data_IF_850123645387
#
_entry.id   IF_850123645387
#
_cell.length_a   1.000
_cell.length_b   1.000
_cell.length_c   1.000
_cell.angle_alpha   90.00
_cell.angle_beta   90.00
_cell.angle_gamma   90.00
#
_symmetry.space_group_name_H-M   'P 1'
#
loop_
_entity.id
_entity.type
_entity.pdbx_description
1 polymer ?
#
# COMPACT_ATOMS: atom_id res chain seq x y z
N UNK A 1 -33.86 3.42 0.98
CA UNK A 1 -32.33 3.41 1.21
C UNK A 1 -32.14 2.33 1.82
N UNK A 2 -32.71 2.69 3.27
CA UNK A 2 -32.68 1.59 4.52
C UNK A 2 -32.85 0.61 3.90
N UNK A 3 -34.06 -0.13 3.16
CA UNK A 3 -34.34 -1.02 3.02
C UNK A 3 -33.49 -2.00 1.60
N UNK A 4 -32.79 -1.70 1.45
CA UNK A 4 -31.04 -1.87 0.64
C UNK A 4 -30.25 -2.31 1.58
N UNK A 5 -29.32 -3.59 1.63
CA UNK A 5 -28.39 -4.03 2.27
C UNK A 5 -27.61 -2.93 1.72
N UNK A 6 -26.61 -3.05 3.10
CA UNK A 6 -25.57 -1.62 2.91
C UNK A 6 -24.49 -2.12 2.05
N UNK A 7 -24.23 -3.45 1.85
CA UNK A 7 -23.26 -3.99 0.52
C UNK A 7 -23.16 -3.68 -0.79
N UNK A 8 -24.55 -3.92 -0.79
CA UNK A 8 -24.82 -3.54 -2.70
C UNK A 8 -24.90 -2.23 -2.47
N UNK A 9 -25.01 -0.93 -1.32
CA UNK A 9 -25.26 0.41 -1.26
C UNK A 9 -23.60 0.88 -1.36
N UNK A 10 -22.67 -0.22 -1.04
CA UNK A 10 -21.10 -0.02 -1.21
C UNK A 10 -20.39 -0.16 -2.10
N UNK A 11 -20.97 -0.88 -3.04
CA UNK A 11 -20.35 -1.51 -4.49
C UNK A 11 -20.22 -0.03 -5.36
N UNK A 12 -19.45 -0.26 -6.11
CA UNK A 12 -18.44 0.96 -6.47
C UNK A 12 -19.69 1.48 -8.09
N UNK A 13 -19.84 2.60 -8.72
CA UNK A 13 -20.86 2.47 -9.48
C UNK A 13 -20.81 1.57 -10.83
N UNK A 14 -19.26 1.47 -11.28
CA UNK A 14 -18.94 -0.01 -12.36
C UNK A 14 -19.33 -1.27 -11.84
N UNK A 15 -19.92 -1.27 -10.76
CA UNK A 15 -20.25 -2.60 -9.83
C UNK A 15 -21.83 -2.38 -9.90
N UNK A 16 -22.37 -1.68 -10.27
CA UNK A 16 -24.34 -1.39 -9.75
C UNK A 16 -24.47 -1.12 -8.61
N UNK A 17 -23.70 -0.70 -7.91
CA UNK A 17 -24.09 0.16 -6.72
C UNK A 17 -24.11 1.43 -6.74
N UNK A 18 -24.11 2.31 -5.53
CA UNK A 18 -24.61 3.88 -5.73
C UNK A 18 -22.85 4.01 -5.04
N UNK A 19 -21.74 3.62 -5.27
CA UNK A 19 -20.62 4.21 -4.56
C UNK A 19 -20.59 4.72 -3.34
N UNK A 20 -21.00 4.03 -2.31
CA UNK A 20 -20.82 4.69 -0.82
C UNK A 20 -19.80 3.49 -0.42
N UNK A 21 -18.43 4.55 0.28
CA UNK A 21 -17.81 3.74 0.98
C UNK A 21 -17.92 2.85 2.11
N UNK A 22 -17.64 1.96 2.12
CA UNK A 22 -17.83 0.76 3.16
C UNK A 22 -16.86 0.88 4.33
N UNK A 23 -17.61 1.01 5.17
CA UNK A 23 -16.88 1.43 6.82
C UNK A 23 -15.74 0.74 7.05
N UNK A 24 -15.60 -1.19 6.99
CA UNK A 24 -14.09 -1.92 7.04
C UNK A 24 -13.16 -1.51 6.19
N UNK A 25 -13.49 -0.59 4.74
CA UNK A 25 -12.63 -0.37 3.82
C UNK A 25 -11.59 0.90 4.38
N UNK A 26 -12.80 1.41 4.51
CA UNK A 26 -12.22 3.34 5.30
C UNK A 26 -11.42 3.11 6.93
N UNK A 27 -11.64 2.34 7.61
CA UNK A 27 -11.11 1.78 8.52
C UNK A 27 -9.48 1.37 8.36
N UNK A 28 -9.56 0.02 6.98
CA UNK A 28 -8.49 -0.10 6.86
C UNK A 28 -7.51 0.62 6.35
N UNK A 29 -7.99 1.08 4.93
CA UNK A 29 -7.37 2.91 4.84
C UNK A 29 -6.67 3.77 5.19
N UNK A 30 -7.59 4.05 6.41
CA UNK A 30 -7.06 4.87 7.51
C UNK A 30 -5.86 4.12 8.52
N UNK A 31 -5.91 2.71 8.87
CA UNK A 31 -4.92 1.99 9.21
C UNK A 31 -3.49 2.17 8.31
N UNK A 32 -3.77 1.74 6.91
CA UNK A 32 -2.38 1.61 5.88
C UNK A 32 -1.96 3.49 6.13
N UNK A 33 -2.81 4.24 5.91
CA UNK A 33 -2.36 5.57 5.90
C UNK A 33 -1.79 6.31 7.06
N UNK A 34 -1.89 5.45 8.45
CA UNK A 34 -1.39 5.49 9.74
C UNK A 34 0.37 5.08 9.51
N UNK A 35 0.32 3.48 8.84
CA UNK A 35 1.52 3.32 8.70
C UNK A 35 2.41 3.80 7.89
N UNK A 36 2.22 4.00 6.29
CA UNK A 36 2.71 4.86 5.62
C UNK A 36 2.97 5.80 6.54
N UNK A 37 2.66 7.21 6.93
CA UNK A 37 3.02 8.10 7.64
C UNK A 37 4.22 7.39 8.91
N UNK A 38 4.08 6.65 9.73
CA UNK A 38 5.03 6.13 10.12
C UNK A 38 6.40 4.93 9.10
N UNK A 39 6.39 4.86 8.36
CA UNK A 39 7.26 4.67 7.88
C UNK A 39 8.14 5.46 6.49
N UNK A 40 7.42 6.65 6.21
CA UNK A 40 7.92 8.10 5.97
C UNK A 40 8.71 8.68 6.94
N UNK A 41 8.60 8.39 8.30
CA UNK A 41 9.56 9.23 9.33
C UNK A 41 8.93 10.92 8.97
N UNK A 42 10.09 11.21 9.38
CA UNK A 42 9.77 12.75 9.37
C UNK A 42 8.69 13.54 10.58
N UNK A 43 8.49 12.79 11.57
CA UNK A 43 7.75 13.55 12.62
C UNK A 43 8.15 12.86 14.08
N UNK A 44 7.84 13.87 14.62
CA UNK A 44 7.87 13.31 16.14
C UNK A 44 7.22 12.30 16.27
N UNK A 45 6.17 12.24 16.01
CA UNK A 45 5.12 10.71 16.14
C UNK A 45 6.07 9.53 15.58
N UNK A 46 6.55 9.84 14.36
CA UNK A 46 6.97 8.57 13.82
C UNK A 46 8.54 7.85 14.46
N UNK A 47 9.29 9.13 14.59
CA UNK A 47 10.35 8.84 15.58
C UNK A 47 10.16 8.38 16.99
N UNK A 48 9.51 9.09 17.59
CA UNK A 48 9.13 8.13 19.41
C UNK A 48 8.47 6.41 19.19
N UNK A 49 7.42 6.37 18.23
CA UNK A 49 7.20 5.05 17.93
C UNK A 49 8.22 3.76 17.70
N UNK A 50 8.84 4.61 16.69
CA UNK A 50 10.03 3.46 16.37
C UNK A 50 11.14 3.29 17.62
N UNK A 51 11.38 4.61 17.89
CA UNK A 51 12.47 4.45 18.80
C UNK A 51 11.97 3.11 20.45
N UNK A 52 10.53 3.89 20.49
CA UNK A 52 9.62 2.97 21.30
C UNK A 52 9.63 1.37 21.31
N UNK A 53 9.06 1.05 19.88
CA UNK A 53 9.00 -0.45 19.48
C UNK A 53 9.70 -1.10 18.57
N UNK A 54 10.26 -0.07 17.63
CA UNK A 54 11.62 -0.55 17.21
C UNK A 54 13.15 -1.17 17.39
N UNK A 55 13.12 -0.27 18.11
CA UNK A 55 14.38 -0.60 19.09
C UNK A 55 15.68 -0.71 18.20
N UNK A 56 15.61 -0.10 16.86
CA UNK A 56 17.08 -0.88 15.89
C UNK A 56 16.46 -1.73 15.64
N UNK A 57 15.53 -2.45 15.28
CA UNK A 57 14.51 -3.59 14.29
C UNK A 57 14.15 -3.06 12.76
N UNK A 58 14.57 -3.39 12.06
CA UNK A 58 13.84 -3.28 10.62
C UNK A 58 12.35 -2.97 10.50
N UNK A 59 11.27 -2.48 9.98
CA UNK A 59 10.14 -2.22 10.14
C UNK A 59 8.87 -3.26 9.48
N UNK A 60 10.01 -4.14 8.58
CA UNK A 60 9.17 -5.22 8.12
C UNK A 60 9.38 -6.78 8.88
N UNK A 61 10.66 -6.70 9.18
CA UNK A 61 10.84 -8.09 10.57
C UNK A 61 10.45 -7.76 11.47
N UNK A 62 10.05 -6.75 12.50
CA UNK A 62 9.30 -6.67 13.48
C UNK A 62 8.54 -7.42 13.94
N UNK A 63 8.59 -8.02 14.96
CA UNK A 63 7.57 -9.30 14.85
C UNK A 63 6.38 -8.40 15.98
N UNK A 64 5.13 -9.13 15.99
CA UNK A 64 3.97 -8.16 16.41
C UNK A 64 3.98 -8.87 17.76
N UNK A 65 4.41 -8.43 18.94
CA UNK A 65 4.63 -8.41 20.62
C UNK A 65 2.92 -8.23 21.04
N UNK A 66 3.02 -8.73 22.07
CA UNK A 66 2.03 -8.56 22.79
C UNK A 66 1.92 -7.05 23.59
N UNK A 67 3.16 -6.83 24.48
CA UNK A 67 3.21 -5.16 24.87
C UNK A 67 3.24 -4.23 24.48
N UNK A 68 2.92 -4.14 22.47
CA UNK A 68 2.82 -3.08 21.45
C UNK A 68 1.32 -2.75 22.04
N UNK A 69 1.05 -1.32 21.99
CA UNK A 69 -0.17 -1.14 21.63
C UNK A 69 -1.06 -1.29 20.87
N UNK A 70 -1.98 -1.44 20.99
CA UNK A 70 -2.98 -1.34 19.93
C UNK A 70 -2.82 -0.71 18.56
N UNK A 71 -2.26 0.69 18.52
CA UNK A 71 -2.41 1.13 17.60
C UNK A 71 -0.87 0.70 16.24
N UNK A 72 -0.18 0.44 17.60
CA UNK A 72 1.39 0.23 16.65
C UNK A 72 0.96 -1.70 16.59
N UNK A 73 0.37 -2.41 17.17
CA UNK A 73 0.18 -3.32 16.09
C UNK A 73 -1.12 -3.52 15.02
N UNK A 74 -1.83 -2.12 15.22
CA UNK A 74 -2.82 -2.25 13.83
C UNK A 74 -1.73 -1.94 12.36
N UNK A 75 -0.15 -0.92 13.20
CA UNK A 75 -0.12 -0.27 11.95
C UNK A 75 1.43 -1.56 11.24
N UNK A 76 1.51 -2.72 12.34
CA UNK A 76 2.21 -3.78 12.10
C UNK A 76 1.30 -4.53 10.75
N UNK A 77 -0.07 -4.47 11.34
CA UNK A 77 -0.62 -5.77 10.18
C UNK A 77 -1.24 -4.88 8.73
N UNK A 78 -0.69 -3.86 8.95
CA UNK A 78 -0.89 -3.11 7.21
C UNK A 78 0.09 -3.43 6.78
N UNK A 79 0.94 -3.72 7.35
CA UNK A 79 2.31 -4.17 6.34
C UNK A 79 2.10 -5.13 4.59
N UNK A 80 0.80 -5.96 4.63
CA UNK A 80 0.64 -6.73 3.21
C UNK A 80 0.46 -5.96 2.09
N UNK A 81 -0.73 -5.00 2.91
CA UNK A 81 -1.54 -3.67 1.80
C UNK A 81 0.13 -2.74 1.84
N UNK A 82 0.31 -1.64 2.25
CA UNK A 82 1.48 -1.30 2.16
C UNK A 82 2.15 -2.00 1.20
N UNK A 83 3.15 -3.21 1.25
CA UNK A 83 4.19 -3.49 0.38
C UNK A 83 3.58 -3.40 -0.85
N UNK A 84 2.43 -4.13 -1.52
CA UNK A 84 1.95 -4.13 -2.88
C UNK A 84 2.11 -2.72 -3.18
N UNK A 85 2.00 -1.52 -2.71
CA UNK A 85 1.37 0.00 -2.61
C UNK A 85 2.82 1.02 -2.77
N UNK A 86 3.77 0.39 -2.56
CA UNK A 86 4.86 1.57 -2.22
C UNK A 86 5.78 1.16 -3.08
N UNK A 87 6.73 2.23 -3.53
CA UNK A 87 8.27 1.79 -4.32
C UNK A 87 9.10 2.83 -3.40
N UNK A 88 10.21 2.20 -3.42
CA UNK A 88 11.53 2.74 -2.87
C UNK A 88 12.10 3.60 -4.37
N UNK A 89 12.26 4.78 -3.82
CA UNK A 89 12.93 5.53 -4.70
C UNK A 89 14.21 5.71 -4.34
N UNK A 90 15.40 4.76 -4.75
CA UNK A 90 17.13 4.26 -4.81
C UNK A 90 17.80 5.70 -5.04
N UNK A 91 18.30 6.39 -3.92
CA UNK A 91 19.27 7.32 -4.01
C UNK A 91 21.06 6.94 -3.89
N UNK A 92 21.18 7.35 -2.55
CA UNK A 92 22.59 6.89 -1.97
C UNK A 92 22.36 5.21 -1.39
N UNK A 93 21.28 4.67 -1.03
CA UNK A 93 21.18 3.53 -0.67
C UNK A 93 21.33 3.86 0.94
N UNK A 94 21.54 4.76 1.48
CA UNK A 94 22.17 4.40 3.10
C UNK A 94 20.92 4.32 3.59
N UNK A 95 19.64 4.89 3.72
CA UNK A 95 18.33 4.61 4.71
C UNK A 95 17.43 3.14 4.13
N UNK A 96 18.33 2.53 2.79
CA UNK A 96 17.88 1.34 2.03
C UNK A 96 18.26 -0.02 3.10
N UNK A 97 17.22 -0.90 3.87
CA UNK A 97 17.72 -2.24 4.31
C UNK A 97 18.09 -3.10 3.14
N UNK A 98 19.41 -3.38 2.69
CA UNK A 98 19.42 -3.66 1.61
C UNK A 98 18.70 -5.42 1.66
N UNK A 99 18.41 -6.62 2.47
CA UNK A 99 17.67 -7.67 2.94
C UNK A 99 16.37 -7.07 3.38
N UNK A 100 15.79 -6.32 4.19
CA UNK A 100 13.95 -6.34 4.50
C UNK A 100 13.89 -5.39 3.74
N UNK A 101 14.04 -4.01 2.94
CA UNK A 101 13.15 -3.68 2.79
C UNK A 101 12.66 -3.98 0.78
N UNK A 102 11.26 -3.65 0.76
CA UNK A 102 10.78 -4.01 -0.21
C UNK A 102 11.19 -3.11 -1.34
N UNK A 103 12.66 -3.07 -1.42
CA UNK A 103 12.84 -2.26 -2.75
C UNK A 103 12.88 -3.07 -4.04
N UNK A 104 12.83 -4.50 -4.70
CA UNK A 104 12.96 -4.88 -5.86
C UNK A 104 11.32 -5.35 -6.54
N UNK A 105 10.66 -4.37 -6.82
CA UNK A 105 9.53 -4.31 -7.52
C UNK A 105 8.26 -4.92 -5.84
N UNK A 106 8.44 -4.13 -4.89
CA UNK A 106 7.55 -4.89 -3.78
C UNK A 106 7.88 -5.51 -3.22
N UNK A 107 9.02 -6.32 -3.31
CA UNK A 107 9.93 -7.51 -2.89
C UNK A 107 10.71 -7.29 -2.29
N UNK A 108 11.62 -8.04 -0.54
CA UNK A 108 12.47 -7.80 -0.35
C UNK A 108 13.64 -8.75 -0.85
N UNK A 109 14.84 -8.94 -0.86
CA UNK A 109 15.81 -9.53 -1.27
C UNK A 109 15.90 -11.05 -0.95
N UNK A 110 15.80 -10.74 0.32
CA UNK A 110 15.59 -12.39 1.76
C UNK A 110 14.08 -13.13 1.32
N UNK A 111 13.20 -12.19 0.38
CA UNK A 111 12.25 -13.15 0.05
C UNK A 111 12.10 -13.47 -1.14
N UNK A 112 13.20 -13.04 -2.07
CA UNK A 112 13.41 -13.44 -3.68
C UNK A 112 14.54 -14.57 -3.47
N UNK A 113 15.17 -14.69 -2.52
CA UNK A 113 16.55 -15.84 -2.01
C UNK A 113 15.90 -17.00 -1.02
N UNK A 114 14.45 -16.76 -0.55
CA UNK A 114 13.91 -17.57 0.16
C UNK A 114 15.08 -18.31 1.44
N UNK A 115 15.68 -17.36 2.03
CA UNK A 115 16.21 -17.38 2.87
C UNK A 115 16.47 -17.00 4.14
N UNK A 116 16.99 -17.63 5.38
CA UNK A 116 17.23 -16.80 6.93
C UNK A 116 18.45 -15.81 6.79
N UNK A 117 18.46 -14.72 7.28
CA UNK A 117 19.37 -13.92 7.52
C UNK A 117 20.42 -14.96 8.42
N UNK A 118 21.26 -15.98 7.74
CA UNK A 118 22.19 -16.58 8.58
C UNK A 118 23.58 -16.39 9.55
N UNK A 119 23.98 -14.90 8.72
CA UNK A 119 25.32 -14.47 9.25
C UNK A 119 24.51 -13.12 10.08
N UNK A 120 24.77 -12.80 11.29
CA UNK A 120 25.11 -11.13 12.20
C UNK A 120 25.70 -10.77 11.42
N UNK A 121 26.83 -10.62 10.64
CA UNK A 121 27.35 -9.70 9.62
C UNK A 121 26.57 -9.17 8.34
N UNK A 122 25.01 -9.66 8.10
CA UNK A 122 23.95 -9.28 7.05
C UNK A 122 22.89 -8.13 8.03
N UNK A 123 23.10 -8.59 8.79
CA UNK A 123 22.39 -7.43 9.72
C UNK A 123 22.36 -5.85 9.48
N UNK A 124 21.76 -5.05 9.16
CA UNK A 124 21.87 -3.36 8.97
C UNK A 124 22.37 -3.06 8.02
N UNK A 125 23.06 -4.25 7.02
CA UNK A 125 23.68 -3.76 5.84
C UNK A 125 22.68 -3.01 4.67
N UNK A 126 23.10 -1.68 4.18
CA UNK A 126 22.24 -0.97 3.46
C UNK A 126 22.76 -1.27 2.03
N UNK A 127 22.03 -0.82 1.28
CA UNK A 127 21.45 -0.61 -0.23
C UNK A 127 22.68 -0.48 -0.77
N UNK A 128 23.41 1.19 0.11
CA UNK A 128 25.10 1.80 0.01
C UNK A 128 25.95 0.68 -0.28
N UNK A 129 25.54 -0.49 0.21
CA UNK A 129 27.09 -1.25 -0.06
C UNK A 129 27.09 -2.12 -1.55
N UNK A 130 25.87 -2.38 -2.15
CA UNK A 130 26.56 -2.74 -3.56
C UNK A 130 25.84 -1.40 -4.29
N UNK A 131 26.08 0.18 -3.91
CA UNK A 131 26.26 1.50 -4.73
C UNK A 131 27.18 1.67 -4.94
N UNK A 132 28.09 2.19 -5.95
CA UNK A 132 29.48 2.81 -6.23
C UNK A 132 29.66 3.66 -7.00
N UNK A 133 29.33 5.00 -6.94
CA UNK A 133 29.82 5.83 -8.35
C UNK A 133 28.45 6.16 -8.52
N UNK A 134 27.09 5.77 -8.15
CA UNK A 134 25.90 5.61 -8.52
C UNK A 134 25.41 4.59 -9.23
N UNK A 135 26.57 3.37 -9.11
CA UNK A 135 25.87 2.11 -10.11
C UNK A 135 25.76 1.07 -9.49
N UNK A 136 24.73 0.28 -9.26
CA UNK A 136 24.80 -0.71 -9.37
C UNK A 136 25.67 -1.90 -9.41
N UNK A 137 26.85 -2.89 -8.09
CA UNK A 137 27.67 -3.32 -8.24
C UNK A 137 27.13 -4.61 -7.12
N UNK A 138 26.34 -5.05 -7.58
CA UNK A 138 25.82 -6.49 -6.79
C UNK A 138 26.69 -7.65 -7.13
N UNK A 139 28.04 -7.47 -7.40
CA UNK A 139 28.84 -8.40 -7.08
C UNK A 139 29.64 -8.47 -6.11
N UNK A 140 29.96 -10.01 -5.77
CA UNK A 140 30.52 -10.15 -4.42
C UNK A 140 28.97 -10.80 -3.10
N UNK A 141 28.25 -10.83 -3.68
CA UNK A 141 27.18 -11.48 -3.13
C UNK A 141 26.26 -12.89 -3.92
N UNK A 142 25.62 -13.81 -3.38
CA UNK A 142 24.75 -14.55 -3.58
C UNK A 142 23.48 -14.53 -4.49
N UNK A 143 23.99 -13.66 -5.83
CA UNK A 143 22.88 -13.68 -6.71
C UNK A 143 23.04 -14.34 -7.80
N UNK A 144 22.21 -15.00 -8.23
CA UNK A 144 21.97 -14.86 -9.62
C UNK A 144 21.87 -14.08 -10.80
N UNK A 145 22.31 -14.62 -11.68
CA UNK A 145 22.90 -13.57 -13.26
C UNK A 145 21.47 -12.79 -13.51
N UNK A 146 20.38 -13.03 -13.54
CA UNK A 146 18.94 -12.41 -13.72
C UNK A 146 18.57 -11.83 -12.42
N UNK A 147 18.93 -12.04 -11.60
CA UNK A 147 19.04 -11.02 -9.99
C UNK A 147 19.64 -9.72 -10.40
N UNK A 148 20.87 -10.19 -10.43
CA UNK A 148 22.07 -9.17 -11.14
C UNK A 148 21.33 -8.20 -11.68
N UNK A 149 20.67 -8.87 -13.13
CA UNK A 149 20.31 -7.65 -13.95
C UNK A 149 18.96 -7.10 -13.49
N UNK A 150 18.27 -7.42 -12.85
CA UNK A 150 17.24 -7.13 -12.28
C UNK A 150 17.44 -5.98 -11.23
N UNK A 151 18.48 -5.76 -10.38
CA UNK A 151 19.04 -4.92 -9.96
C UNK A 151 19.29 -3.59 -10.77
N UNK A 152 19.99 -3.70 -11.63
CA UNK A 152 20.49 -3.40 -12.81
C UNK A 152 19.64 -2.31 -12.97
N UNK A 153 18.57 -2.61 -13.35
CA UNK A 153 17.51 -1.99 -13.86
C UNK A 153 16.40 -0.96 -13.39
N UNK A 154 17.30 -0.93 -12.09
CA UNK A 154 16.50 0.16 -11.28
C UNK A 154 17.59 1.09 -10.87
N UNK A 155 16.80 2.24 -11.81
CA UNK A 155 17.33 4.10 -11.66
C UNK A 155 17.91 4.53 -10.21
N UNK A 156 19.18 4.64 -9.97
CA UNK A 156 19.34 5.54 -9.07
C UNK A 156 19.20 6.68 -9.52
N UNK A 157 18.52 7.40 -8.81
CA UNK A 157 19.01 8.85 -8.69
C UNK A 157 19.96 9.44 -7.98
N UNK A 158 20.81 10.21 -8.52
CA UNK A 158 21.82 11.14 -8.21
C UNK A 158 21.78 12.49 -7.72
N UNK A 159 20.82 12.57 -7.53
CA UNK A 159 20.48 13.68 -6.30
C UNK A 159 20.92 13.91 -5.06
N UNK A 160 21.73 14.39 -4.92
CA UNK A 160 22.29 14.88 -2.99
C UNK A 160 21.19 14.44 -2.17
N UNK A 161 20.15 13.45 -2.09
CA UNK A 161 18.58 13.73 -1.14
C UNK A 161 18.71 12.74 -0.83
N UNK A 162 18.29 11.77 0.10
CA UNK A 162 18.00 10.81 0.91
C UNK A 162 17.05 10.16 0.30
N UNK A 163 17.30 8.36 0.25
CA UNK A 163 16.32 7.76 0.02
C UNK A 163 15.03 7.93 0.16
N UNK A 164 13.97 7.65 -1.07
CA UNK A 164 12.33 7.99 -0.15
C UNK A 164 11.34 7.12 -0.39
N UNK A 165 10.01 7.13 0.11
CA UNK A 165 9.33 6.09 -0.41
C UNK A 165 8.16 6.63 -1.21
N UNK A 166 7.71 6.44 -1.87
CA UNK A 166 6.85 6.40 -3.00
C UNK A 166 5.18 5.80 -3.01
N UNK A 167 4.33 6.32 -3.15
CA UNK A 167 2.86 5.52 -3.15
C UNK A 167 2.87 5.50 -4.59
N UNK A 168 2.58 3.97 -5.05
CA UNK A 168 2.28 3.53 -6.14
C UNK A 168 1.00 2.69 -6.66
N UNK A 169 -0.34 2.89 -5.44
CA UNK A 169 -1.47 2.38 -5.81
C UNK A 169 -2.05 2.70 -6.97
N UNK A 170 -3.03 1.85 -7.22
CA UNK A 170 -4.36 2.08 -8.30
C UNK A 170 -4.88 3.06 -8.04
N UNK A 171 -4.83 4.33 -9.21
CA UNK A 171 -5.62 5.39 -9.71
C UNK A 171 -4.69 6.83 -8.88
N UNK A 172 -3.40 5.88 -8.29
CA UNK A 172 -2.39 7.68 -7.86
C UNK A 172 -2.42 8.00 -9.58
N UNK A 173 -3.29 9.19 -9.63
CA UNK A 173 -3.58 10.04 -10.50
C UNK A 173 -2.45 10.69 -10.29
N UNK A 174 -1.17 11.07 -11.46
CA UNK A 174 0.13 11.97 -11.39
C UNK A 174 1.10 11.81 -10.69
N UNK A 175 1.86 10.52 -10.65
CA UNK A 175 3.48 10.25 -10.64
C UNK A 175 3.59 11.55 -8.89
N UNK A 176 3.01 11.84 -8.02
CA UNK A 176 3.24 12.92 -6.88
C UNK A 176 3.97 11.59 -6.04
N UNK A 177 3.65 10.54 -5.97
CA UNK A 177 4.49 9.66 -4.81
C UNK A 177 4.08 9.67 -4.01
N UNK A 178 2.67 10.24 -3.67
CA UNK A 178 1.73 11.04 -2.22
C UNK A 178 0.51 10.05 -1.91
N UNK A 179 0.80 9.17 -0.65
CA UNK A 179 -0.66 8.78 -0.20
C UNK A 179 -2.24 9.34 -1.08
N UNK A 180 -2.67 8.10 -1.32
CA UNK A 180 -3.99 8.38 -2.14
C UNK A 180 -4.84 7.89 -1.18
N UNK A 181 -5.76 8.12 -0.42
CA UNK A 181 -6.79 7.84 0.66
C UNK A 181 -7.66 7.04 -0.62
N UNK A 182 -8.34 7.35 -1.77
CA UNK A 182 -9.46 6.78 -2.68
C UNK A 182 -8.47 5.62 -2.98
N UNK A 183 -7.12 5.82 -3.54
CA UNK A 183 -6.24 4.51 -4.46
C UNK A 183 -6.61 3.36 -2.95
N UNK A 184 -5.70 3.78 -1.57
CA UNK A 184 -5.53 2.54 -1.12
C UNK A 184 -7.26 1.65 -0.71
N UNK A 185 -7.91 2.81 -0.55
CA UNK A 185 -9.79 2.57 -0.07
C UNK A 185 -9.71 1.46 -1.29
N UNK A 186 -9.62 1.55 -2.91
CA UNK A 186 -10.26 0.91 -3.68
C UNK A 186 -9.05 -0.24 -3.44
N UNK A 187 -8.02 -0.40 -3.06
CA UNK A 187 -7.19 -1.66 -2.93
C UNK A 187 -7.83 -2.39 -1.62
N UNK A 188 -7.98 -1.94 -0.69
CA UNK A 188 -8.49 -3.01 0.55
C UNK A 188 -10.17 -3.26 0.82
N UNK A 189 -11.41 -2.60 -0.06
CA UNK A 189 -12.51 -2.35 -0.51
C UNK A 189 -12.12 -4.26 -0.65
N UNK A 190 -13.35 -4.73 -0.91
CA UNK A 190 -14.13 -6.43 -1.76
C UNK A 190 -14.71 -5.22 -3.25
N UNK A 191 -14.33 -6.32 -4.30
CA UNK A 191 -14.64 -6.07 -5.80
C UNK A 191 -15.69 -6.66 -5.77
N UNK A 192 -16.71 -6.50 -6.71
CA UNK A 192 -17.77 -7.06 -7.11
C UNK A 192 -17.72 -7.19 -9.06
N UNK A 193 -18.11 -7.76 -9.44
CA UNK A 193 -18.14 -7.83 -11.18
C UNK A 193 -19.42 -7.01 -11.40
N UNK A 194 -18.59 -6.30 -12.59
CA UNK A 194 -20.40 -5.22 -13.26
C UNK A 194 -21.37 -5.90 -13.75
N UNK A 195 -22.50 -5.47 -13.39
CA UNK A 195 -23.73 -5.45 -13.61
C UNK A 195 -24.43 -5.46 -14.77
N UNK A 196 -25.13 -5.96 -15.74
CA UNK A 196 -25.67 -5.40 -17.20
C UNK A 196 -26.97 -3.73 -16.69
N UNK A 197 -26.81 -3.60 -15.75
CA UNK A 197 -28.09 -2.29 -15.43
C UNK A 197 -27.03 -0.77 -14.99
N UNK A 198 -25.68 -1.51 -15.08
CA UNK A 198 -24.94 -0.21 -14.51
C UNK A 198 -25.22 0.89 -15.30
N UNK A 199 -24.89 0.52 -16.84
CA UNK A 199 -24.95 2.08 -17.69
C UNK A 199 -26.02 2.51 -18.09
N UNK A 200 -27.62 1.74 -17.55
CA UNK A 200 -28.71 2.53 -17.51
C UNK A 200 -28.99 3.30 -16.15
N UNK A 201 -28.76 2.70 -14.92
CA UNK A 201 -28.80 3.78 -14.21
C UNK A 201 -27.19 4.54 -13.64
N UNK A 202 -26.50 4.67 -13.80
CA UNK A 202 -25.53 5.62 -13.57
C UNK A 202 -25.02 6.11 -15.04
N UNK A 203 -25.95 6.47 -15.83
CA UNK A 203 -25.69 7.42 -17.16
C UNK A 203 -25.61 8.81 -16.60
N UNK A 204 -25.07 9.57 -16.78
CA UNK A 204 -24.38 10.89 -16.75
C UNK A 204 -25.71 12.13 -16.97
N UNK A 205 -26.37 11.59 -18.16
CA UNK A 205 -27.42 12.83 -18.45
C UNK A 205 -28.61 12.49 -17.25
N UNK A 206 -28.60 11.23 -16.77
CA UNK A 206 -29.39 11.10 -15.75
C UNK A 206 -29.17 12.12 -14.53
N UNK A 207 -30.26 13.10 -13.83
CA UNK A 207 -30.25 13.53 -12.67
C UNK A 207 -30.31 12.27 -11.28
N UNK A 208 -29.27 12.38 -10.59
CA UNK A 208 -29.17 11.96 -9.39
C UNK A 208 -30.15 11.32 -8.80
N UNK A 209 -30.87 11.91 -8.72
CA UNK A 209 -32.39 11.32 -8.32
C UNK A 209 -33.47 10.52 -8.80
N UNK A 210 -33.20 10.42 -10.11
CA UNK A 210 -33.46 9.59 -10.94
C UNK A 210 -32.80 8.46 -10.72
N UNK A 211 -31.51 8.46 -10.92
CA UNK A 211 -31.00 7.20 -11.04
C UNK A 211 -30.77 6.70 -9.56
N UNK A 212 -31.10 7.25 -8.57
CA UNK A 212 -31.57 6.48 -7.04
C UNK A 212 -32.92 5.88 -6.82
N UNK A 213 -33.66 6.58 -7.62
CA UNK A 213 -35.11 5.79 -8.12
C UNK A 213 -34.86 4.86 -8.70
N UNK A 214 -34.43 4.61 -9.89
CA UNK A 214 -33.98 3.69 -10.66
C UNK A 214 -33.76 2.44 -10.56
N UNK A 215 -32.60 2.87 -9.17
CA UNK A 215 -31.78 1.97 -8.60
C UNK A 215 -32.17 1.19 -7.57
N UNK A 216 -33.37 1.84 -6.56
CA UNK A 216 -34.56 1.34 -5.95
C UNK A 216 -35.42 0.38 -6.47
N UNK A 217 -35.72 0.84 -7.54
CA UNK A 217 -36.97 -0.02 -8.34
C UNK A 217 -36.49 -1.07 -9.11
N UNK A 218 -35.21 -1.11 -9.43
CA UNK A 218 -34.37 -2.52 -10.04
C UNK A 218 -33.83 -3.68 -8.73
N UNK A 219 -34.01 -2.82 -7.66
CA UNK A 219 -33.82 -3.73 -6.08
C UNK A 219 -34.93 -4.06 -5.84
N UNK A 220 -36.55 -3.77 -5.90
CA UNK A 220 -37.83 -4.32 -5.63
C UNK A 220 -37.88 -3.36 -4.24
N UNK A 221 -37.16 -2.55 -3.96
CA UNK A 221 -37.31 -1.47 -2.86
C UNK A 221 -38.02 0.12 -2.79
N UNK A 222 -38.81 0.37 -3.94
CA UNK A 222 -39.40 1.14 -4.01
C UNK A 222 -40.22 1.70 -2.78
N UNK A 223 -40.92 2.15 -1.55
CA UNK A 223 -41.79 2.33 -1.19
C UNK A 223 -42.94 2.61 -1.98
N UNK A 224 -44.22 1.63 -1.92
CA UNK A 224 -45.44 1.68 -1.90
C UNK A 224 -46.01 2.29 -0.90
N UNK A 225 -46.88 3.37 -1.29
CA UNK A 225 -47.75 3.74 -0.20
C UNK A 225 -49.43 2.75 0.22
N UNK A 226 -48.84 1.79 1.22
CA UNK A 226 -49.69 0.30 1.62
C UNK A 226 -50.02 1.01 3.00
#
# INVERSE_FOLDING_TARGET
>A
MHAISWDQLCRSREEGGVGMRPLHAVRKAAGVKMAWRFMKGGSLWAEWMANRYLRRINFWACRIDNNFSVTFKAILRCRPVLKIAICRNMKDGMTTDLWLDPWLGSRSLLEILGGQLDREADRGLTCSRIIRDGIWRPEGYPYTAQLAEEIRLITIDDSQHEDSWSWVGPGSGGGSGLFCFRSCNDMVRTHHDRTEEVDFIWDKGIARKMQLCAYRLLRGRLMTRD
#
